data_IF_814232289466
#
_entry.id   IF_814232289466
#
_cell.length_a   1.000
_cell.length_b   1.000
_cell.length_c   1.000
_cell.angle_alpha   90.00
_cell.angle_beta   90.00
_cell.angle_gamma   90.00
#
_symmetry.space_group_name_H-M   'P 1'
#
loop_
_entity.id
_entity.type
_entity.pdbx_description
1 polymer ?
#
# COMPACT_ATOMS: atom_id res chain seq x y z
N UNK A 1 -35.70 16.65 -19.10
CA UNK A 1 -35.12 16.91 -17.68
C UNK A 1 -34.83 15.10 -17.36
N UNK A 2 -33.20 14.92 -17.11
CA UNK A 2 -32.85 13.94 -16.17
C UNK A 2 -33.50 13.95 -14.88
N UNK A 3 -33.98 12.77 -14.19
CA UNK A 3 -34.59 13.03 -13.27
C UNK A 3 -32.98 12.94 -12.18
N UNK A 4 -32.83 13.93 -11.47
CA UNK A 4 -32.20 14.35 -10.87
C UNK A 4 -31.42 12.94 -10.11
N UNK A 5 -32.42 12.43 -9.56
CA UNK A 5 -32.23 10.78 -8.84
C UNK A 5 -31.48 9.63 -9.38
N UNK A 6 -31.79 9.46 -10.83
CA UNK A 6 -31.39 8.85 -11.84
C UNK A 6 -29.80 9.05 -11.48
N UNK A 7 -29.68 10.47 -12.10
CA UNK A 7 -28.51 10.77 -12.59
C UNK A 7 -27.13 10.68 -11.24
N UNK A 8 -27.58 10.77 -9.90
CA UNK A 8 -27.02 10.55 -8.68
C UNK A 8 -26.93 9.27 -8.66
N UNK A 9 -27.81 7.99 -9.31
CA UNK A 9 -27.78 6.99 -8.76
C UNK A 9 -26.96 6.29 -10.12
N UNK A 10 -26.60 6.69 -11.10
CA UNK A 10 -25.43 6.43 -12.02
C UNK A 10 -23.83 6.93 -11.87
N UNK A 11 -24.18 8.09 -11.16
CA UNK A 11 -22.63 8.33 -10.43
C UNK A 11 -22.62 7.88 -9.00
N UNK A 12 -23.24 7.74 -8.41
CA UNK A 12 -22.95 6.71 -7.31
C UNK A 12 -22.54 5.08 -7.11
N UNK A 13 -23.02 4.52 -8.57
CA UNK A 13 -22.77 3.35 -9.22
C UNK A 13 -21.29 3.36 -9.72
N UNK A 14 -20.99 4.14 -10.46
CA UNK A 14 -19.96 4.85 -11.12
C UNK A 14 -18.46 4.76 -9.94
N UNK A 15 -19.12 5.69 -9.14
CA UNK A 15 -17.82 5.81 -7.96
C UNK A 15 -17.70 4.41 -7.02
N UNK A 16 -18.63 3.92 -6.66
CA UNK A 16 -18.66 2.23 -6.11
C UNK A 16 -17.73 1.47 -6.52
N UNK A 17 -17.65 1.19 -8.51
CA UNK A 17 -17.27 0.74 -9.33
C UNK A 17 -15.33 0.92 -9.00
N UNK A 18 -15.20 2.51 -9.46
CA UNK A 18 -14.14 2.86 -9.23
C UNK A 18 -13.17 2.27 -7.94
N UNK A 19 -13.92 2.61 -6.41
CA UNK A 19 -13.56 2.64 -5.57
C UNK A 19 -13.38 0.91 -5.21
N UNK A 20 -13.94 0.08 -5.67
CA UNK A 20 -14.12 -1.20 -5.42
C UNK A 20 -12.77 -1.81 -6.23
N UNK A 21 -12.29 -1.12 -7.98
CA UNK A 21 -11.20 -1.20 -8.39
C UNK A 21 -10.06 -0.82 -7.74
N UNK A 22 -9.80 0.33 -7.26
CA UNK A 22 -8.55 0.68 -6.22
C UNK A 22 -8.68 0.32 -4.75
N UNK A 23 -9.44 -0.41 -4.42
CA UNK A 23 -9.25 -1.22 -3.10
C UNK A 23 -8.49 -2.85 -3.44
N UNK A 24 -9.06 -3.14 -4.64
CA UNK A 24 -8.19 -4.15 -5.21
C UNK A 24 -6.98 -4.22 -5.89
N UNK A 25 -6.89 -3.10 -6.80
CA UNK A 25 -5.23 -2.32 -6.98
C UNK A 25 -4.42 -2.41 -5.82
N UNK A 26 -5.17 -1.66 -4.85
CA UNK A 26 -3.89 -1.49 -3.10
C UNK A 26 -4.51 -2.40 -2.38
N UNK A 27 -5.02 -3.83 -2.22
CA UNK A 27 -4.51 -4.99 -1.80
C UNK A 27 -3.18 -5.59 -2.64
N UNK A 28 -3.61 -5.90 -4.10
CA UNK A 28 -2.36 -6.26 -4.72
C UNK A 28 -0.76 -5.70 -4.51
N UNK A 29 -0.69 -4.11 -4.43
CA UNK A 29 0.24 -4.08 -3.80
C UNK A 29 0.36 -3.60 -2.82
N UNK A 30 -0.45 -3.85 -1.99
CA UNK A 30 0.17 -4.34 -0.40
C UNK A 30 1.02 -5.94 -0.39
N UNK A 31 0.45 -6.82 -1.12
CA UNK A 31 0.62 -7.86 -1.64
C UNK A 31 2.46 -8.30 -1.96
N UNK A 32 2.58 -7.06 -2.69
CA UNK A 32 3.59 -7.20 -3.56
C UNK A 32 4.95 -6.47 -2.85
N UNK A 33 4.29 -5.23 -1.77
CA UNK A 33 5.26 -5.02 -0.79
C UNK A 33 5.41 -6.33 0.21
N UNK A 34 4.76 -6.81 0.75
CA UNK A 34 5.10 -8.12 1.82
C UNK A 34 5.74 -9.05 1.37
N UNK A 35 5.64 -8.86 -0.42
CA UNK A 35 6.67 -10.34 -1.13
C UNK A 35 8.32 -9.30 -1.21
N UNK A 36 8.21 -8.39 -1.49
CA UNK A 36 9.64 -7.63 -1.58
C UNK A 36 10.28 -7.44 -0.38
N UNK A 37 9.91 -6.83 0.92
CA UNK A 37 10.11 -7.46 2.09
C UNK A 37 10.73 -9.46 2.26
N UNK A 38 9.55 -9.93 2.47
CA UNK A 38 10.15 -11.22 2.54
C UNK A 38 11.04 -11.97 1.87
N UNK A 39 11.28 -10.81 0.16
CA UNK A 39 12.63 -11.13 -0.41
C UNK A 39 13.79 -10.07 -0.11
N UNK A 40 14.07 -9.71 0.89
CA UNK A 40 15.01 -8.83 1.59
C UNK A 40 15.36 -7.25 1.18
N UNK A 41 14.49 -6.90 0.12
CA UNK A 41 13.98 -5.36 0.16
C UNK A 41 14.39 -4.72 1.46
N UNK A 42 14.80 -3.85 1.61
CA UNK A 42 14.74 -2.89 2.63
C UNK A 42 13.55 -1.78 2.95
N UNK A 43 12.89 -1.44 3.87
CA UNK A 43 11.75 -0.96 3.76
C UNK A 43 11.52 0.78 3.24
N UNK A 44 13.00 1.16 3.71
CA UNK A 44 12.94 2.39 2.96
C UNK A 44 12.83 2.58 1.26
N UNK A 45 13.46 1.55 0.61
CA UNK A 45 13.16 1.15 -0.77
C UNK A 45 11.78 0.89 -1.20
N UNK A 46 11.01 0.09 -0.20
CA UNK A 46 9.72 -0.28 -0.56
C UNK A 46 8.99 1.18 -0.31
N UNK A 47 9.47 1.80 0.90
CA UNK A 47 8.64 3.33 0.76
C UNK A 47 8.92 4.13 -0.71
N UNK A 48 9.63 4.10 -0.94
CA UNK A 48 10.15 5.06 -1.89
C UNK A 48 9.39 4.29 -3.47
N UNK A 49 9.64 3.08 -3.14
CA UNK A 49 8.48 2.47 -4.54
C UNK A 49 6.79 2.53 -4.43
N UNK A 50 6.52 2.63 -3.12
CA UNK A 50 5.07 2.65 -3.61
C UNK A 50 4.78 3.87 -2.47
N UNK A 51 3.15 4.33 -2.56
CA UNK A 51 2.47 5.54 -2.16
C UNK A 51 2.37 5.15 -0.57
N UNK A 52 3.10 4.44 0.43
CA UNK A 52 2.47 3.73 1.26
C UNK A 52 3.62 4.58 2.01
N UNK A 53 3.61 4.99 3.63
CA UNK A 53 4.23 5.62 4.58
C UNK A 53 5.23 4.34 4.89
N UNK A 54 6.11 4.70 5.27
CA UNK A 54 7.61 3.94 5.94
C UNK A 54 6.92 3.22 7.32
N UNK A 55 6.11 4.43 8.12
CA UNK A 55 5.14 3.88 9.60
C UNK A 55 4.14 2.47 8.85
N UNK A 56 3.58 2.53 8.00
CA UNK A 56 2.27 1.76 7.74
C UNK A 56 3.43 -0.07 7.33
N UNK A 57 4.26 0.55 6.33
CA UNK A 57 4.91 -0.85 5.66
C UNK A 57 5.19 -1.45 6.95
N UNK A 58 6.10 -0.59 8.32
CA UNK A 58 6.66 -1.49 8.98
C UNK A 58 5.53 -2.13 9.98
N UNK A 59 4.27 -1.73 10.12
CA UNK A 59 3.17 -2.00 10.87
C UNK A 59 2.85 -3.30 10.12
N UNK A 60 2.50 -2.99 9.48
CA UNK A 60 2.09 -4.21 8.18
C UNK A 60 2.66 -5.17 8.35
N UNK A 61 4.50 -5.65 7.85
CA UNK A 61 5.06 -6.19 8.05
C UNK A 61 5.38 -7.13 9.26
N UNK A 62 5.63 -6.08 10.49
CA UNK A 62 5.36 -6.98 11.91
C UNK A 62 4.43 -7.57 12.22
N UNK A 63 2.88 -7.35 11.84
CA UNK A 63 1.30 -7.70 11.81
C UNK A 63 1.77 -9.78 10.36
N UNK A 64 2.58 -9.23 9.84
CA UNK A 64 2.75 -10.71 8.88
C UNK A 64 3.94 -11.65 9.36
N UNK A 65 4.26 -11.03 10.80
CA UNK A 65 5.67 -11.56 11.18
C UNK A 65 7.21 -11.77 10.07
N UNK A 66 7.28 -10.02 9.40
CA UNK A 66 8.72 -10.15 8.50
C UNK A 66 9.18 -9.45 9.43
N UNK A 67 10.41 -9.96 10.17
CA UNK A 67 11.72 -10.07 10.67
C UNK A 67 11.75 -8.36 10.28
N UNK A 68 12.45 -7.12 11.27
CA UNK A 68 12.90 -5.86 10.36
C UNK A 68 13.93 -6.35 9.99
N UNK A 69 14.42 -5.65 9.02
CA UNK A 69 15.61 -5.41 8.27
C UNK A 69 17.09 -5.38 9.25
N UNK A 70 18.22 -5.60 8.98
CA UNK A 70 18.82 -5.51 10.08
C UNK A 70 19.31 -3.80 10.24
N UNK A 71 19.70 -3.86 11.44
CA UNK A 71 20.55 -2.61 10.82
C UNK A 71 21.63 -2.24 10.09
N UNK A 72 21.72 -1.28 9.56
CA UNK A 72 22.45 -1.06 8.62
C UNK A 72 23.93 -0.94 9.06
N UNK A 73 25.02 -1.11 8.60
CA UNK A 73 26.76 -1.13 9.18
C UNK A 73 26.51 0.35 9.63
N UNK A 74 26.50 0.39 11.22
CA UNK A 74 26.72 1.68 12.20
C UNK A 74 28.00 2.71 11.16
N UNK A 75 27.72 3.54 10.59
CA UNK A 75 28.54 4.55 10.44
C UNK A 75 29.96 4.76 11.53
N UNK A 76 30.84 4.32 11.95
CA UNK A 76 31.54 4.94 12.64
C UNK A 76 31.91 5.94 12.13
N UNK A 77 31.63 6.80 12.52
CA UNK A 77 32.66 8.07 12.28
C UNK A 77 33.86 8.31 13.09
N UNK A 78 34.58 8.33 11.87
CA UNK A 78 36.43 8.25 12.55
C UNK A 78 36.62 9.53 12.23
#
# INVERSE_FOLDING_TARGET
MSDLREDLSAATRRYRRTESAHEEARKELMEAVLAALRGGVPPTEVERLSPFTAAYIRRTARAEGIPPAAPGPKRVSS
#
